data_IF_167603628956
#
_entry.id   IF_167603628956
#
_cell.length_a   1.000
_cell.length_b   1.000
_cell.length_c   1.000
_cell.angle_alpha   90.00
_cell.angle_beta   90.00
_cell.angle_gamma   90.00
#
_symmetry.space_group_name_H-M   'P 1'
#
loop_
_entity.id
_entity.type
_entity.pdbx_description
1 polymer ?
#
# COMPACT_ATOMS: atom_id res chain seq x y z
N UNK A 1 9.03 0.33 26.46
CA UNK A 1 9.23 1.40 25.13
C UNK A 1 7.76 2.23 25.53
N UNK A 2 8.65 3.56 25.02
CA UNK A 2 7.98 5.20 24.59
C UNK A 2 6.41 5.30 24.28
N UNK A 3 5.72 5.98 24.69
CA UNK A 3 4.29 6.39 24.48
C UNK A 3 4.53 6.60 23.04
N UNK A 4 5.31 7.26 22.40
CA UNK A 4 5.75 8.14 20.66
C UNK A 4 6.05 7.00 20.18
N UNK A 5 6.62 5.94 20.48
CA UNK A 5 7.00 4.70 19.86
C UNK A 5 5.61 3.93 19.26
N UNK A 6 5.02 3.43 20.45
CA UNK A 6 3.89 2.60 20.38
C UNK A 6 2.63 3.84 19.32
N UNK A 7 2.45 4.86 19.60
CA UNK A 7 1.46 6.08 18.73
C UNK A 7 2.16 5.77 17.67
N UNK A 8 3.02 6.12 16.76
CA UNK A 8 3.71 5.86 15.28
C UNK A 8 3.40 4.72 15.23
N UNK A 9 3.37 3.53 15.94
CA UNK A 9 3.02 1.98 15.16
C UNK A 9 1.65 2.28 14.44
N UNK A 10 1.12 2.66 15.88
CA UNK A 10 -0.46 2.64 15.45
C UNK A 10 -0.93 3.59 14.49
N UNK A 11 -0.42 4.65 14.23
CA UNK A 11 -1.33 5.24 13.20
C UNK A 11 -0.53 4.81 11.41
N UNK A 12 0.72 3.91 11.52
CA UNK A 12 0.90 3.50 10.38
C UNK A 12 0.58 2.39 10.68
N UNK A 13 0.10 1.49 11.23
CA UNK A 13 -0.98 0.24 11.19
C UNK A 13 -2.39 1.25 10.69
N UNK A 14 -2.93 2.23 11.06
CA UNK A 14 -4.20 2.36 9.94
C UNK A 14 -3.88 2.63 8.85
N UNK A 15 -2.74 3.98 8.36
CA UNK A 15 -2.45 4.25 7.38
C UNK A 15 -2.50 2.64 6.77
N UNK A 16 -1.92 1.71 6.52
CA UNK A 16 -1.38 0.72 5.48
C UNK A 16 -2.75 0.34 5.54
N UNK A 17 -3.86 -0.19 6.43
CA UNK A 17 -4.56 -0.61 6.38
C UNK A 17 -5.73 0.13 5.59
N UNK A 18 -6.12 1.39 5.66
CA UNK A 18 -6.49 2.13 4.46
C UNK A 18 -5.27 1.79 3.21
N UNK A 19 -4.54 1.89 3.41
CA UNK A 19 -3.46 1.82 1.53
C UNK A 19 -4.04 0.32 1.05
N UNK A 20 -3.63 -0.57 1.72
CA UNK A 20 -4.33 -1.89 1.14
C UNK A 20 -5.46 -2.08 0.89
N UNK A 21 -6.93 -2.06 1.60
CA UNK A 21 -7.78 -1.09 1.60
C UNK A 21 -7.90 -0.63 0.18
N UNK A 22 -7.23 0.39 -0.39
CA UNK A 22 -7.41 1.16 -1.69
C UNK A 22 -7.12 0.16 -3.11
N UNK A 23 -5.87 -0.28 -2.83
CA UNK A 23 -5.52 -1.30 -4.02
C UNK A 23 -7.17 -2.85 -4.29
N UNK A 24 -7.62 -2.89 -3.25
CA UNK A 24 -8.95 -3.97 -3.51
C UNK A 24 -10.21 -3.47 -3.51
N UNK A 25 -10.37 -1.63 -3.55
CA UNK A 25 -11.40 -1.32 -3.73
C UNK A 25 -11.66 -0.69 -5.39
N UNK A 26 -12.95 -1.86 -5.85
CA UNK A 26 -13.18 -1.57 -7.34
C UNK A 26 -14.02 -0.01 -7.90
N UNK A 27 -14.79 0.03 -6.49
CA UNK A 27 -15.55 1.56 -6.73
C UNK A 27 -14.75 2.68 -6.93
N UNK A 28 -14.80 3.29 -7.93
CA UNK A 28 -13.82 4.81 -8.66
C UNK A 28 -13.56 5.97 -6.95
N UNK A 29 -15.00 5.94 -6.58
CA UNK A 29 -15.53 7.07 -5.96
C UNK A 29 -14.94 6.56 -4.64
N UNK A 30 -14.85 5.43 -3.81
CA UNK A 30 -14.66 5.19 -2.66
C UNK A 30 -12.94 4.87 -2.83
N UNK A 31 -12.29 4.26 -3.39
CA UNK A 31 -10.99 4.08 -4.05
C UNK A 31 -10.29 5.54 -3.60
N UNK A 32 -11.00 6.64 -4.59
CA UNK A 32 -10.01 8.16 -4.37
C UNK A 32 -10.27 8.60 -2.86
N UNK A 33 -11.49 8.55 -2.62
CA UNK A 33 -11.43 9.03 -1.14
C UNK A 33 -10.13 8.21 0.09
N UNK A 34 -10.46 7.13 -0.34
CA UNK A 34 -9.25 5.98 0.70
C UNK A 34 -7.56 6.56 0.38
N UNK A 35 -7.52 6.96 -1.21
CA UNK A 35 -5.92 7.83 -1.30
C UNK A 35 -6.12 8.76 -0.89
N UNK A 36 -7.05 9.64 -0.79
CA UNK A 36 -6.55 11.25 0.39
C UNK A 36 -6.52 10.77 1.19
N UNK A 37 -6.90 9.76 2.39
CA UNK A 37 -6.98 9.51 3.69
C UNK A 37 -5.40 9.42 3.55
N UNK A 38 -4.61 8.10 3.23
CA UNK A 38 -3.80 7.29 3.08
C UNK A 38 -2.31 7.99 2.13
N UNK A 39 -2.41 8.75 1.53
CA UNK A 39 -1.61 9.38 0.85
C UNK A 39 -1.40 10.91 0.92
N UNK A 40 -0.39 11.35 1.47
CA UNK A 40 -0.33 12.74 0.95
C UNK A 40 -0.22 13.53 -0.33
N UNK A 41 -0.55 14.52 -0.50
CA UNK A 41 -0.18 15.37 -1.93
C UNK A 41 0.79 14.64 -2.97
N UNK A 42 1.45 15.19 -3.05
CA UNK A 42 2.47 15.03 -3.48
C UNK A 42 3.15 12.97 -3.60
N UNK A 43 2.75 12.49 -2.86
CA UNK A 43 3.08 10.96 -2.67
C UNK A 43 3.65 10.18 -4.16
N UNK A 44 4.43 9.48 -4.11
CA UNK A 44 4.96 8.63 -4.80
C UNK A 44 5.08 7.23 -4.60
N UNK A 45 4.75 6.62 -6.01
CA UNK A 45 4.70 4.78 -5.92
C UNK A 45 5.32 4.68 -6.88
N UNK A 46 6.52 3.34 -6.87
CA UNK A 46 7.52 2.97 -7.56
C UNK A 46 7.43 1.24 -6.93
N UNK A 47 7.32 0.32 -7.70
CA UNK A 47 8.19 -0.85 -7.73
C UNK A 47 8.79 -1.70 -8.81
N UNK A 48 9.01 -2.68 -9.51
CA UNK A 48 9.68 -3.24 -10.22
C UNK A 48 9.21 -2.99 -11.80
N UNK A 49 7.56 -3.07 -11.91
CA UNK A 49 6.77 -3.23 -12.67
C UNK A 49 6.18 -1.78 -13.15
N UNK A 50 6.35 -0.81 -12.50
CA UNK A 50 5.37 0.49 -12.47
C UNK A 50 5.73 1.54 -11.74
N UNK A 51 5.38 3.00 -11.73
CA UNK A 51 5.68 3.84 -11.39
C UNK A 51 4.60 4.86 -11.33
N UNK A 52 4.26 5.87 -10.19
CA UNK A 52 3.52 6.68 -10.36
C UNK A 52 3.21 7.96 -9.27
N UNK A 53 3.05 9.17 -9.68
CA UNK A 53 2.88 10.56 -8.72
C UNK A 53 1.61 10.97 -8.30
N UNK A 54 1.68 11.58 -7.52
CA UNK A 54 0.04 12.02 -6.99
C UNK A 54 -1.06 11.11 -6.74
N UNK A 55 -1.85 11.60 -6.52
CA UNK A 55 -3.42 11.02 -6.30
C UNK A 55 -3.97 10.71 -7.50
N UNK A 56 -4.05 11.13 -8.53
CA UNK A 56 -4.65 10.97 -9.50
C UNK A 56 -3.82 9.87 -10.30
N UNK A 57 -2.42 10.03 -10.51
CA UNK A 57 -1.93 9.16 -11.17
C UNK A 57 -1.58 7.97 -10.51
N UNK A 58 -1.73 7.58 -8.97
CA UNK A 58 -1.97 6.59 -7.76
C UNK A 58 -3.40 5.54 -8.41
N UNK A 59 -4.32 6.37 -8.13
CA UNK A 59 -5.76 5.91 -8.43
C UNK A 59 -5.69 5.41 -9.96
N UNK A 60 -5.13 5.61 -11.22
CA UNK A 60 -4.97 5.60 -12.07
C UNK A 60 -4.22 4.07 -12.40
N UNK A 61 -2.81 3.71 -11.53
CA UNK A 61 -2.36 2.70 -11.47
C UNK A 61 -2.98 1.58 -10.79
N UNK A 62 -3.74 1.78 -9.71
CA UNK A 62 -4.15 0.97 -8.95
C UNK A 62 -5.81 0.47 -9.84
N UNK A 63 -6.14 1.49 -10.57
CA UNK A 63 -7.46 0.92 -11.90
C UNK A 63 -6.73 -0.15 -12.55
N UNK A 64 -5.68 0.28 -13.39
CA UNK A 64 -5.18 -0.46 -14.14
C UNK A 64 -4.67 -1.81 -13.75
N UNK A 65 -4.06 -2.01 -12.91
CA UNK A 65 -4.04 -3.34 -11.87
C UNK A 65 -4.89 -4.22 -11.55
N UNK A 66 -6.08 -3.58 -11.56
CA UNK A 66 -7.37 -3.98 -11.00
C UNK A 66 -7.95 -4.58 -12.43
N UNK A 67 -8.34 -4.37 -13.59
CA UNK A 67 -8.51 -4.62 -14.63
C UNK A 67 -7.39 -5.82 -15.45
N UNK A 68 -6.01 -5.37 -15.02
CA UNK A 68 -5.41 -6.79 -15.22
C UNK A 68 -5.48 -7.86 -14.64
N UNK A 69 -5.75 -7.64 -13.58
CA UNK A 69 -5.94 -8.95 -12.39
C UNK A 69 -7.26 -8.79 -11.81
N UNK A 70 -8.03 -8.86 -12.75
CA UNK A 70 -9.91 -9.14 -11.83
C UNK A 70 -9.70 -10.24 -11.22
N UNK A 71 -10.04 -9.75 -10.01
CA UNK A 71 -10.58 -10.75 -8.63
C UNK A 71 -9.35 -11.10 -8.12
N UNK A 72 -8.16 -10.21 -8.31
CA UNK A 72 -7.25 -10.47 -7.26
C UNK A 72 -7.30 -9.71 -6.08
N UNK A 73 -6.91 -10.24 -5.19
CA UNK A 73 -7.02 -9.95 -3.69
C UNK A 73 -5.55 -9.36 -3.11
N UNK A 74 -4.88 -7.86 -2.98
CA UNK A 74 -4.35 -7.46 -1.90
C UNK A 74 -4.24 -7.71 -0.62
N UNK A 75 -3.26 -8.70 0.61
CA UNK A 75 -2.99 -9.06 1.71
C UNK A 75 -2.03 -8.63 2.09
N UNK A 76 -2.07 -8.19 3.38
CA UNK A 76 -0.69 -7.97 4.28
C UNK A 76 -0.59 -9.10 5.10
N UNK A 77 0.74 -9.63 4.81
CA UNK A 77 1.24 -11.35 5.28
C UNK A 77 2.20 -10.57 6.70
N UNK A 78 2.66 -9.74 7.12
CA UNK A 78 3.50 -9.11 8.09
C UNK A 78 2.81 -8.18 9.09
N UNK A 79 3.20 -7.96 9.80
CA UNK A 79 2.79 -7.11 10.83
C UNK A 79 3.13 -5.41 10.44
N UNK A 80 3.44 -4.66 10.17
CA UNK A 80 3.52 -3.27 9.56
C UNK A 80 5.05 -2.70 10.99
N UNK A 81 5.85 -2.57 10.68
CA UNK A 81 6.97 -2.55 11.48
C UNK A 81 7.19 -1.02 11.18
N UNK A 82 7.47 -0.10 12.52
CA UNK A 82 7.59 1.23 12.01
C UNK A 82 8.20 2.30 12.94
N UNK A 83 8.90 3.07 12.35
CA UNK A 83 9.91 3.81 13.55
C UNK A 83 10.24 4.95 12.09
N UNK A 84 10.73 6.36 13.12
CA UNK A 84 11.45 7.23 12.56
C UNK A 84 10.31 7.60 11.24
N UNK A 85 9.37 7.82 11.07
CA UNK A 85 8.94 8.35 9.69
C UNK A 85 8.99 7.33 8.65
N UNK A 86 9.33 6.08 8.73
CA UNK A 86 9.65 4.86 7.50
C UNK A 86 8.69 3.52 8.36
N UNK A 87 8.15 3.26 7.35
CA UNK A 87 7.47 1.70 8.20
C UNK A 87 7.69 0.38 7.00
N UNK A 88 7.91 -0.80 7.34
CA UNK A 88 7.77 -2.51 5.90
C UNK A 88 6.71 -3.03 6.50
N UNK A 89 6.22 -3.47 5.30
CA UNK A 89 5.34 -4.99 5.49
C UNK A 89 5.39 -5.65 4.32
N UNK A 90 5.32 -6.67 4.60
CA UNK A 90 5.15 -8.05 3.67
C UNK A 90 3.25 -7.80 3.07
N UNK A 91 3.26 -8.34 1.76
CA UNK A 91 2.27 -8.39 1.20
C UNK A 91 2.28 -10.07 0.12
N UNK A 92 0.68 -9.90 0.21
CA UNK A 92 0.61 -11.38 -1.00
C UNK A 92 -0.30 -10.32 -2.34
N UNK A 93 -0.49 -11.12 -3.30
CA UNK A 93 -1.56 -10.88 -4.60
C UNK A 93 -1.96 -12.23 -4.95
N UNK A 94 -3.20 -12.38 -4.94
CA UNK A 94 -3.85 -13.24 -6.06
C UNK A 94 -5.20 -13.70 -5.69
N UNK A 95 -5.29 -14.34 -6.60
CA UNK A 95 -7.55 -14.60 -6.19
C UNK A 95 -7.73 -14.70 -4.77
N UNK A 96 -9.06 -14.28 -4.73
CA UNK A 96 -9.81 -14.07 -3.13
C UNK A 96 -9.68 -15.58 -2.47
N UNK A 97 -10.04 -16.52 -3.42
CA UNK A 97 -9.62 -18.04 -2.61
C UNK A 97 -8.78 -18.48 -3.00
N UNK A 98 -7.63 -18.44 -3.31
CA UNK A 98 -6.62 -19.59 -4.23
C UNK A 98 -5.45 -19.02 -3.36
N UNK A 99 -4.04 -19.36 -4.23
CA UNK A 99 -3.06 -19.16 -3.89
C UNK A 99 -2.44 -18.06 -3.50
N UNK A 100 -1.22 -17.64 -3.44
CA UNK A 100 -0.59 -15.82 -3.69
C UNK A 100 0.26 -16.54 -5.10
N UNK A 101 -0.40 -15.35 -5.74
CA UNK A 101 0.45 -15.63 -7.26
C UNK A 101 1.98 -14.75 -7.09
N UNK A 102 1.79 -13.19 -6.68
CA UNK A 102 2.87 -12.64 -6.54
C UNK A 102 2.78 -12.20 -4.78
N UNK A 103 4.59 -12.05 -4.38
CA UNK A 103 4.54 -11.75 -3.27
C UNK A 103 5.61 -10.66 -2.93
N UNK A 104 5.81 -9.98 -2.09
CA UNK A 104 6.79 -8.89 -1.57
C UNK A 104 6.94 -8.39 -0.58
N UNK A 105 7.52 -7.10 -0.58
CA UNK A 105 7.76 -6.00 0.33
C UNK A 105 7.47 -4.63 0.18
N UNK A 106 6.55 -3.76 0.74
CA UNK A 106 6.82 -2.50 0.47
C UNK A 106 7.50 -1.42 1.79
N UNK A 107 8.31 -0.58 1.33
CA UNK A 107 8.95 0.63 2.12
C UNK A 107 8.22 1.50 1.96
N UNK A 108 7.76 2.17 2.86
CA UNK A 108 7.13 2.92 2.72
C UNK A 108 7.72 4.38 3.93
N UNK A 109 7.91 5.71 3.50
CA UNK A 109 8.21 6.89 4.36
C UNK A 109 6.63 7.80 4.50
N UNK A 110 6.66 8.23 5.99
CA UNK A 110 5.40 8.76 6.13
C UNK A 110 5.65 10.32 6.27
N UNK A 111 4.46 11.27 6.60
CA UNK A 111 4.43 12.59 6.74
C UNK A 111 4.48 12.41 8.71
N UNK A 112 4.35 13.37 9.09
CA UNK A 112 4.65 13.26 10.44
C UNK A 112 2.90 13.42 11.24
N UNK A 113 2.08 13.38 10.11
CA UNK A 113 0.72 13.03 10.83
C UNK A 113 0.46 11.75 10.24
N UNK A 114 0.80 10.61 9.42
CA UNK A 114 1.55 9.75 9.40
C UNK A 114 0.53 9.34 8.23
N UNK A 115 0.68 9.99 6.96
CA UNK A 115 -0.01 9.65 5.50
C UNK A 115 1.37 9.78 4.69
N UNK A 116 1.35 8.45 3.64
CA UNK A 116 2.43 8.28 2.88
C UNK A 116 2.82 9.25 1.67
N UNK A 117 4.35 9.53 2.33
CA UNK A 117 4.94 9.91 1.12
C UNK A 117 5.35 9.33 -0.09
N UNK A 118 6.08 8.13 0.08
CA UNK A 118 6.41 7.07 -0.60
C UNK A 118 6.41 6.09 -0.53
N UNK A 119 5.87 5.57 -1.45
CA UNK A 119 6.06 3.47 -1.23
C UNK A 119 6.78 3.11 -2.15
N UNK A 120 7.72 2.42 -1.41
CA UNK A 120 8.84 1.77 -2.69
C UNK A 120 8.56 0.02 -2.32
N UNK A 121 7.89 -0.33 -3.86
CA UNK A 121 8.05 -2.20 -3.57
C UNK A 121 8.85 -3.07 -3.64
N UNK A 122 9.26 -4.02 -3.54
CA UNK A 122 10.01 -5.12 -4.14
C UNK A 122 9.25 -6.30 -4.38
N UNK A 123 9.60 -6.76 -5.06
CA UNK A 123 9.12 -8.64 -5.89
C UNK A 123 9.82 -9.55 -5.62
N UNK A 124 9.03 -10.42 -4.15
CA UNK A 124 9.70 -11.41 -3.96
C UNK A 124 9.61 -13.07 -5.02
N UNK A 125 8.63 -13.11 -4.98
CA UNK A 125 7.72 -14.05 -5.87
C UNK A 125 7.04 -13.82 -6.95
N UNK A 126 7.34 -14.05 -8.26
CA UNK A 126 6.27 -13.44 -9.05
C UNK A 126 6.31 -14.93 -10.21
N UNK A 127 5.01 -15.08 -11.10
CA UNK A 127 4.89 -16.15 -11.99
C UNK A 127 6.04 -15.87 -12.93
N UNK A 128 6.90 -16.97 -13.62
CA UNK A 128 8.19 -17.02 -14.10
C UNK A 128 8.34 -16.75 -15.76
#
# INVERSE_FOLDING_TARGET
MSDRAAAANTAADSTIETYVATWNETDASRRQAGIARAWSPGARYRDPLMASDGHAGIDAMLAAVQAKFPGFVLRRTSKVDAHNGACRFTWSLGPAAGPSVVEGVDFCELTPDGRLVEVVGFIDKMPG
#
